data_IF_094293418876
#
_entry.id   IF_094293418876
#
_cell.length_a   1.000
_cell.length_b   1.000
_cell.length_c   1.000
_cell.angle_alpha   90.00
_cell.angle_beta   90.00
_cell.angle_gamma   90.00
#
_symmetry.space_group_name_H-M   'P 1'
#
loop_
_entity.id
_entity.type
_entity.pdbx_description
1 polymer ?
#
# COMPACT_ATOMS: atom_id res chain seq x y z
N UNK A 1 -0.83 -59.54 38.34
CA UNK A 1 0.29 -59.36 37.87
C UNK A 1 0.85 -58.48 37.01
N UNK A 2 2.18 -58.23 37.26
CA UNK A 2 3.03 -57.84 36.58
C UNK A 2 2.72 -55.89 36.22
N UNK A 3 3.67 -55.57 36.49
CA UNK A 3 4.12 -54.13 35.84
C UNK A 3 4.89 -54.16 35.23
N UNK A 4 4.87 -53.24 33.47
CA UNK A 4 6.26 -52.88 33.68
C UNK A 4 6.19 -51.62 32.91
N UNK A 5 6.13 -50.41 33.97
CA UNK A 5 6.62 -48.91 33.49
C UNK A 5 7.84 -48.92 33.63
N UNK A 6 8.44 -49.27 32.24
CA UNK A 6 10.24 -49.00 32.15
C UNK A 6 10.52 -47.16 31.90
N UNK A 7 10.33 -46.64 32.98
CA UNK A 7 11.06 -45.10 33.16
C UNK A 7 12.71 -45.34 33.28
N UNK A 8 12.74 -44.92 31.55
CA UNK A 8 14.78 -44.61 32.20
C UNK A 8 15.27 -43.53 33.02
N UNK A 9 14.75 -43.84 33.71
CA UNK A 9 16.18 -42.93 35.25
C UNK A 9 17.38 -42.42 34.08
N UNK A 10 17.83 -41.05 33.80
CA UNK A 10 18.96 -40.97 33.35
C UNK A 10 19.56 -40.99 34.78
N UNK A 11 20.77 -41.14 34.52
CA UNK A 11 21.46 -40.67 35.90
C UNK A 11 21.52 -39.65 36.59
N UNK A 12 20.98 -39.00 37.57
CA UNK A 12 20.92 -38.06 38.32
C UNK A 12 22.46 -37.51 38.83
N UNK A 13 22.76 -35.85 38.53
CA UNK A 13 24.00 -35.92 38.44
C UNK A 13 24.42 -35.75 40.11
N UNK A 14 23.87 -36.43 41.12
CA UNK A 14 24.09 -36.44 42.41
C UNK A 14 24.65 -37.43 42.76
N UNK A 15 24.51 -38.91 42.06
CA UNK A 15 25.34 -39.92 41.51
C UNK A 15 26.72 -40.29 41.28
N UNK A 16 27.03 -39.83 40.03
CA UNK A 16 28.27 -39.27 39.62
C UNK A 16 29.71 -38.81 40.17
N UNK A 17 29.04 -37.82 42.06
CA UNK A 17 29.98 -37.52 42.82
C UNK A 17 30.60 -38.47 43.35
N UNK A 18 30.12 -39.45 43.35
CA UNK A 18 30.74 -40.12 44.62
C UNK A 18 31.52 -41.39 44.75
N UNK A 19 32.04 -40.92 43.64
CA UNK A 19 33.39 -41.90 42.87
C UNK A 19 34.57 -41.60 42.81
N UNK A 20 34.96 -40.11 43.02
CA UNK A 20 36.67 -40.15 43.01
C UNK A 20 36.89 -39.39 44.81
N UNK A 21 37.50 -39.99 45.13
CA UNK A 21 38.36 -39.86 46.73
C UNK A 21 39.47 -38.92 46.15
N UNK A 22 37.77 -37.55 46.71
CA UNK A 22 38.67 -36.20 47.30
C UNK A 22 38.25 -35.92 48.73
N UNK A 23 39.09 -35.50 49.62
CA UNK A 23 38.79 -35.18 50.53
C UNK A 23 37.99 -34.31 50.87
N UNK A 24 36.54 -34.50 51.96
CA UNK A 24 35.72 -33.51 52.46
C UNK A 24 35.74 -32.47 53.28
N UNK A 25 35.72 -31.07 53.21
CA UNK A 25 35.37 -30.03 53.69
C UNK A 25 35.65 -28.49 52.94
N UNK A 26 34.73 -27.50 52.48
CA UNK A 26 34.91 -26.50 52.16
C UNK A 26 34.45 -25.65 53.62
N UNK A 27 34.77 -25.81 54.80
CA UNK A 27 34.78 -24.64 55.60
C UNK A 27 36.08 -24.35 56.03
N UNK A 28 37.29 -23.67 55.25
CA UNK A 28 38.34 -23.19 55.28
C UNK A 28 39.32 -23.04 54.11
N UNK A 29 38.52 -21.84 53.66
CA UNK A 29 39.18 -20.58 52.62
C UNK A 29 38.70 -19.22 52.87
N UNK A 30 37.87 -18.86 53.99
CA UNK A 30 38.41 -17.64 54.21
C UNK A 30 38.84 -17.25 55.99
N UNK A 31 40.24 -17.25 56.27
CA UNK A 31 40.45 -16.41 56.64
C UNK A 31 41.93 -15.96 56.49
N UNK A 32 42.22 -14.50 56.24
CA UNK A 32 43.34 -13.92 56.62
C UNK A 32 44.12 -13.75 57.32
N UNK A 33 45.13 -14.50 57.73
CA UNK A 33 46.02 -14.81 58.60
C UNK A 33 47.06 -13.82 57.94
N UNK A 34 46.82 -13.05 58.43
CA UNK A 34 48.32 -11.73 59.30
C UNK A 34 48.40 -12.08 60.34
N UNK A 35 49.56 -12.66 60.38
CA UNK A 35 50.52 -12.70 61.91
C UNK A 35 49.96 -13.96 63.00
N UNK A 36 50.25 -14.62 62.90
CA UNK A 36 51.15 -15.53 64.63
C UNK A 36 52.40 -16.00 64.06
N UNK A 37 53.23 -14.90 64.55
CA UNK A 37 55.24 -16.21 64.99
C UNK A 37 54.22 -16.60 66.23
N UNK A 38 54.66 -18.24 65.83
CA UNK A 38 54.86 -18.93 67.04
C UNK A 38 56.60 -19.63 66.20
N UNK A 39 57.40 -19.55 67.80
CA UNK A 39 58.42 -20.00 67.55
C UNK A 39 59.41 -20.91 67.72
N UNK A 40 59.72 -21.62 66.13
CA UNK A 40 61.18 -22.53 66.52
C UNK A 40 62.37 -21.63 65.93
N UNK A 41 63.39 -21.47 66.81
CA UNK A 41 65.13 -21.00 66.68
C UNK A 41 65.58 -21.20 65.43
N UNK A 42 65.05 -20.90 64.16
CA UNK A 42 65.90 -20.69 63.26
C UNK A 42 66.68 -19.44 63.13
N UNK A 43 68.34 -19.99 62.85
CA UNK A 43 69.21 -18.71 63.20
C UNK A 43 68.95 -18.41 61.65
N UNK A 44 68.14 -17.25 61.80
CA UNK A 44 67.68 -16.87 60.35
C UNK A 44 69.06 -15.75 59.90
N UNK A 45 69.64 -16.24 58.82
CA UNK A 45 71.19 -15.78 58.15
C UNK A 45 70.55 -14.14 57.76
N UNK A 46 71.06 -13.04 59.23
CA UNK A 46 70.49 -11.76 59.56
C UNK A 46 71.78 -11.01 58.50
N UNK A 47 71.60 -10.40 57.71
CA UNK A 47 72.18 -9.34 56.52
C UNK A 47 71.92 -8.46 57.32
N UNK A 48 72.94 -7.42 57.32
CA UNK A 48 72.63 -5.92 57.96
C UNK A 48 71.55 -6.05 58.81
N UNK A 49 71.43 -6.49 59.75
CA UNK A 49 70.63 -6.49 60.70
C UNK A 49 69.01 -6.66 60.56
N UNK A 50 68.61 -7.41 59.38
CA UNK A 50 67.31 -7.45 59.09
C UNK A 50 66.63 -9.03 58.78
N UNK A 51 65.74 -9.63 59.47
CA UNK A 51 65.50 -10.83 58.88
C UNK A 51 64.70 -11.20 57.64
N UNK A 52 65.00 -12.57 57.25
CA UNK A 52 65.12 -12.89 55.68
C UNK A 52 63.53 -12.55 55.49
N UNK A 53 62.67 -12.08 56.06
CA UNK A 53 61.64 -11.89 55.36
C UNK A 53 61.41 -10.02 55.29
N UNK A 54 62.13 -9.44 55.97
CA UNK A 54 62.26 -7.92 55.95
C UNK A 54 62.88 -7.79 54.29
N UNK A 55 64.02 -8.75 53.87
CA UNK A 55 64.43 -8.11 52.80
C UNK A 55 63.53 -8.53 51.41
N UNK A 56 62.42 -9.95 51.42
CA UNK A 56 61.63 -10.46 50.70
C UNK A 56 60.58 -9.10 50.45
N UNK A 57 60.07 -8.85 51.53
CA UNK A 57 59.17 -7.75 51.77
C UNK A 57 59.94 -6.30 50.96
N UNK A 58 60.66 -6.12 51.31
CA UNK A 58 61.48 -5.09 50.34
C UNK A 58 61.85 -5.23 49.17
N UNK A 59 61.98 -6.74 49.13
CA UNK A 59 61.99 -6.55 46.98
C UNK A 59 61.01 -6.86 46.77
N UNK A 60 59.95 -7.38 46.84
CA UNK A 60 58.61 -7.10 46.74
C UNK A 60 58.10 -5.46 46.70
N UNK A 61 58.36 -4.44 47.35
CA UNK A 61 58.02 -3.05 47.48
C UNK A 61 58.67 -2.81 46.13
N UNK A 62 59.95 -3.26 46.15
CA UNK A 62 60.51 -2.27 45.38
C UNK A 62 60.15 -2.85 44.00
N UNK A 63 59.60 -4.29 43.28
CA UNK A 63 58.73 -4.84 42.60
C UNK A 63 57.78 -4.05 42.40
N UNK A 64 56.90 -3.96 42.79
CA UNK A 64 55.56 -3.20 42.89
C UNK A 64 55.99 -1.79 42.70
N UNK A 65 56.86 -1.33 43.43
CA UNK A 65 57.35 0.46 42.77
C UNK A 65 57.75 0.45 41.28
N UNK A 66 58.49 -0.59 40.89
CA UNK A 66 58.63 -0.82 39.67
C UNK A 66 57.48 -1.07 38.54
N UNK A 67 56.58 -1.81 38.99
CA UNK A 67 55.01 -1.97 38.28
C UNK A 67 54.39 -0.74 38.02
N UNK A 68 54.53 -0.05 39.34
CA UNK A 68 53.49 1.07 39.05
C UNK A 68 54.23 2.17 38.41
N UNK A 69 55.56 2.33 38.66
CA UNK A 69 56.59 3.62 37.22
C UNK A 69 56.51 3.29 36.06
N UNK A 70 56.64 1.46 35.59
CA UNK A 70 56.44 1.48 34.57
C UNK A 70 54.91 1.28 33.81
N UNK A 71 54.02 1.84 34.66
CA UNK A 71 52.63 1.94 34.11
C UNK A 71 51.87 1.00 34.19
N UNK A 72 51.94 -0.20 34.62
CA UNK A 72 51.26 -1.45 34.50
C UNK A 72 49.51 -1.12 35.10
N UNK A 73 49.37 -0.47 36.32
CA UNK A 73 48.11 -0.64 36.35
C UNK A 73 47.38 0.57 35.85
N UNK A 74 48.19 1.81 34.97
CA UNK A 74 47.49 2.38 34.09
C UNK A 74 46.57 1.85 32.68
N UNK A 75 48.09 0.53 32.15
CA UNK A 75 47.55 -0.40 31.14
C UNK A 75 46.17 -1.10 31.37
N UNK A 76 45.69 -1.45 32.33
CA UNK A 76 44.98 -1.86 33.22
C UNK A 76 43.45 -1.02 33.60
N UNK A 77 43.42 0.08 33.59
CA UNK A 77 42.93 0.83 33.65
C UNK A 77 42.09 1.11 32.01
N UNK A 78 43.10 1.20 31.55
CA UNK A 78 43.26 2.01 29.51
C UNK A 78 42.44 1.18 29.39
N UNK A 79 42.59 -0.06 29.36
CA UNK A 79 41.57 -1.67 28.63
C UNK A 79 40.24 -1.64 29.11
N UNK A 80 40.03 -1.46 30.79
CA UNK A 80 38.92 -1.67 31.19
C UNK A 80 37.81 -0.51 30.46
N UNK A 81 38.80 0.70 30.50
CA UNK A 81 37.70 1.84 29.94
C UNK A 81 37.36 2.01 28.71
N UNK A 82 38.61 0.81 27.68
CA UNK A 82 38.22 0.94 26.65
C UNK A 82 36.96 -0.20 26.26
N UNK A 83 36.80 -1.04 27.05
CA UNK A 83 35.93 -1.78 27.21
C UNK A 83 33.88 -1.65 27.85
N UNK A 84 34.54 -0.44 28.68
CA UNK A 84 33.47 0.28 29.15
C UNK A 84 32.99 1.26 28.02
N UNK A 85 33.89 1.67 27.26
CA UNK A 85 33.21 2.72 25.82
C UNK A 85 32.67 1.88 25.28
N UNK A 86 33.10 0.62 24.43
CA UNK A 86 32.51 0.16 23.89
C UNK A 86 31.36 -0.41 24.28
N UNK A 87 30.70 -0.48 25.63
CA UNK A 87 29.86 -1.04 25.70
C UNK A 87 28.72 0.15 25.97
N UNK A 88 29.32 1.33 25.73
CA UNK A 88 28.20 2.43 26.09
C UNK A 88 27.95 2.77 24.17
N UNK A 89 28.88 2.54 23.22
CA UNK A 89 28.73 2.69 21.91
C UNK A 89 27.92 1.87 21.77
N UNK A 90 27.64 0.56 22.12
CA UNK A 90 26.65 -0.50 21.62
C UNK A 90 25.24 -0.19 22.66
N UNK A 91 25.31 0.53 23.78
CA UNK A 91 24.03 0.57 24.15
C UNK A 91 23.59 1.71 23.65
N UNK A 92 23.95 2.87 22.90
CA UNK A 92 23.34 4.25 22.47
C UNK A 92 23.31 3.45 21.41
N UNK A 93 23.33 2.58 20.39
CA UNK A 93 23.40 1.82 18.78
C UNK A 93 21.81 1.51 19.15
N UNK A 94 21.72 0.57 20.22
CA UNK A 94 20.83 -0.17 20.43
C UNK A 94 19.79 0.67 20.90
N UNK A 95 19.84 1.44 21.70
CA UNK A 95 18.96 2.90 22.14
C UNK A 95 18.23 3.45 20.51
N UNK A 96 19.47 3.86 20.11
CA UNK A 96 18.81 4.58 18.55
C UNK A 96 17.83 3.75 17.78
N UNK A 97 18.26 2.46 17.42
CA UNK A 97 17.92 1.05 17.09
C UNK A 97 16.33 1.37 17.63
N UNK A 98 15.96 1.14 18.51
CA UNK A 98 14.90 0.73 19.14
C UNK A 98 14.30 2.40 18.91
N UNK A 99 14.45 3.28 19.26
CA UNK A 99 13.85 4.41 18.89
C UNK A 99 13.66 4.41 17.27
N UNK A 100 14.04 3.92 16.23
CA UNK A 100 14.51 4.07 15.71
C UNK A 100 12.94 3.07 14.78
N UNK A 101 12.84 2.01 15.25
CA UNK A 101 12.03 0.85 15.27
C UNK A 101 10.26 1.41 15.94
N UNK A 102 10.65 1.95 17.02
CA UNK A 102 9.04 2.57 17.60
C UNK A 102 8.77 4.05 16.68
N UNK A 103 9.34 4.64 16.37
CA UNK A 103 9.09 5.49 15.29
C UNK A 103 8.83 5.09 14.19
N UNK A 104 9.10 4.40 14.09
CA UNK A 104 8.72 3.44 12.46
C UNK A 104 7.34 2.99 12.62
N UNK A 105 7.04 2.17 13.42
CA UNK A 105 5.70 1.43 14.22
C UNK A 105 4.47 3.04 14.32
N UNK A 106 5.08 3.45 14.59
CA UNK A 106 3.79 5.08 15.08
C UNK A 106 3.63 4.90 13.85
N UNK A 107 4.87 5.44 12.78
CA UNK A 107 4.23 5.87 11.96
C UNK A 107 3.50 5.03 10.74
N UNK A 108 3.75 3.51 10.73
CA UNK A 108 2.71 2.88 10.08
C UNK A 108 1.45 2.66 10.46
N UNK A 109 2.09 2.82 12.20
CA UNK A 109 -0.12 2.67 12.54
C UNK A 109 -0.63 4.22 12.45
N UNK A 110 0.27 4.71 12.44
CA UNK A 110 -0.56 6.46 11.67
C UNK A 110 -1.40 6.15 10.38
N UNK A 111 -0.08 5.56 9.43
CA UNK A 111 -0.56 5.77 8.05
C UNK A 111 -1.84 4.33 7.90
N UNK A 112 -1.76 3.18 8.55
CA UNK A 112 -2.73 2.30 7.99
C UNK A 112 -3.82 3.02 8.76
N UNK A 113 -4.27 3.75 9.70
CA UNK A 113 -5.47 4.54 10.23
C UNK A 113 -6.04 5.69 9.36
N UNK A 114 -4.48 6.65 8.42
CA UNK A 114 -4.94 7.38 7.47
C UNK A 114 -5.56 6.47 6.20
N UNK A 115 -4.86 5.10 5.76
CA UNK A 115 -5.73 4.15 4.71
C UNK A 115 -7.06 4.17 4.46
N UNK A 116 -7.18 3.40 5.85
CA UNK A 116 -9.06 2.92 5.76
C UNK A 116 -10.25 4.32 5.69
N UNK A 117 -9.31 5.88 6.48
CA UNK A 117 -10.63 6.49 5.86
C UNK A 117 -10.21 7.37 4.69
N UNK A 118 -9.03 6.78 3.71
CA UNK A 118 -8.85 7.34 2.45
C UNK A 118 -9.46 6.27 1.60
N UNK A 119 -9.30 4.92 1.63
CA UNK A 119 -10.13 3.90 0.97
C UNK A 119 -11.98 4.31 1.43
N UNK A 120 -12.03 4.91 2.49
CA UNK A 120 -13.92 4.88 2.83
C UNK A 120 -14.36 6.09 1.99
N UNK A 121 -13.30 6.82 2.12
CA UNK A 121 -13.78 8.05 1.59
C UNK A 121 -13.56 8.32 -0.21
N UNK A 122 -12.86 7.24 -1.06
CA UNK A 122 -12.74 6.91 -1.91
C UNK A 122 -14.08 5.94 -2.48
N UNK A 123 -14.41 4.87 -1.41
CA UNK A 123 -15.45 4.27 -1.95
C UNK A 123 -16.76 5.23 -2.33
N UNK A 124 -16.91 5.97 -1.25
CA UNK A 124 -17.96 7.13 -0.73
C UNK A 124 -18.03 8.17 -2.27
N UNK A 125 -16.67 8.30 -2.48
CA UNK A 125 -16.92 9.00 -3.93
C UNK A 125 -17.17 8.71 -5.01
N UNK A 126 -16.41 7.29 -5.02
CA UNK A 126 -16.66 6.58 -6.53
C UNK A 126 -18.47 6.37 -6.62
N UNK A 127 -19.64 6.13 -5.07
CA UNK A 127 -20.43 5.68 -5.41
C UNK A 127 -21.32 7.11 -5.61
N UNK A 128 -20.58 8.22 -4.95
CA UNK A 128 -21.47 9.87 -5.57
C UNK A 128 -21.61 9.87 -7.03
N UNK A 129 -20.01 9.50 -7.80
CA UNK A 129 -19.94 9.43 -8.56
C UNK A 129 -20.74 8.41 -9.36
N UNK A 130 -20.87 7.29 -9.23
CA UNK A 130 -21.76 6.31 -10.14
C UNK A 130 -22.95 6.57 -9.74
N UNK A 131 -23.83 7.30 -9.03
CA UNK A 131 -25.12 7.92 -8.73
C UNK A 131 -25.43 9.10 -9.53
N UNK A 132 -24.48 10.35 -9.65
CA UNK A 132 -24.33 11.17 -10.84
C UNK A 132 -24.96 10.62 -12.28
N UNK A 133 -23.66 9.62 -12.30
CA UNK A 133 -23.38 9.10 -13.86
C UNK A 133 -24.48 8.50 -14.59
N UNK A 134 -25.65 7.63 -13.28
CA UNK A 134 -26.75 6.99 -13.54
C UNK A 134 -27.66 8.07 -13.90
N UNK A 135 -27.92 9.09 -12.98
CA UNK A 135 -28.76 9.98 -13.19
C UNK A 135 -28.88 10.77 -14.58
N UNK A 136 -27.51 10.77 -15.00
CA UNK A 136 -27.02 11.62 -16.27
C UNK A 136 -27.48 10.70 -17.72
N UNK A 137 -27.10 9.35 -17.34
CA UNK A 137 -27.39 8.38 -18.56
C UNK A 137 -28.56 8.16 -19.03
N UNK A 138 -29.81 7.98 -17.62
CA UNK A 138 -31.02 7.87 -17.80
C UNK A 138 -31.53 9.22 -18.51
N UNK A 139 -30.98 10.43 -18.48
CA UNK A 139 -31.36 11.46 -18.67
C UNK A 139 -31.06 11.71 -20.40
N UNK A 140 -29.93 11.45 -20.20
CA UNK A 140 -29.23 11.38 -21.70
C UNK A 140 -29.98 10.54 -23.11
N UNK A 141 -30.36 9.37 -21.99
CA UNK A 141 -31.02 8.44 -22.89
C UNK A 141 -32.46 8.39 -23.22
N UNK A 142 -33.56 9.37 -21.95
CA UNK A 142 -34.33 10.04 -22.58
C UNK A 142 -34.72 11.02 -23.57
N UNK A 143 -34.16 11.78 -23.60
CA UNK A 143 -33.58 12.77 -24.12
C UNK A 143 -33.27 12.19 -25.94
N UNK A 144 -32.45 11.02 -25.92
CA UNK A 144 -32.04 10.55 -27.40
C UNK A 144 -33.38 9.34 -27.62
N UNK A 145 -34.23 9.07 -26.65
CA UNK A 145 -35.36 8.57 -27.07
C UNK A 145 -36.54 9.80 -27.44
N UNK A 146 -36.50 10.76 -27.02
CA UNK A 146 -37.67 11.50 -26.96
C UNK A 146 -37.29 12.18 -28.96
N UNK A 147 -35.80 12.40 -29.00
CA UNK A 147 -35.33 12.80 -30.19
C UNK A 147 -35.68 11.75 -31.51
N UNK A 148 -35.54 10.55 -31.21
CA UNK A 148 -35.48 9.52 -32.16
C UNK A 148 -37.35 9.34 -32.60
N UNK A 149 -38.16 9.56 -31.62
CA UNK A 149 -39.38 9.44 -31.69
C UNK A 149 -40.17 10.64 -32.70
N UNK A 150 -39.32 12.02 -32.24
CA UNK A 150 -39.93 13.03 -33.12
C UNK A 150 -39.06 13.01 -34.18
N UNK A 151 -37.73 12.77 -34.88
CA UNK A 151 -37.58 12.21 -35.89
C UNK A 151 -38.02 11.08 -36.76
N UNK A 152 -39.00 9.95 -35.95
CA UNK A 152 -39.52 9.14 -36.75
C UNK A 152 -41.25 9.75 -37.11
N UNK A 153 -41.93 11.00 -36.23
CA UNK A 153 -42.83 11.29 -36.54
C UNK A 153 -42.88 12.80 -37.45
N UNK A 154 -41.78 13.01 -37.69
CA UNK A 154 -41.51 13.49 -38.63
C UNK A 154 -41.33 13.33 -39.97
N UNK A 155 -40.36 12.30 -39.79
CA UNK A 155 -40.71 11.19 -41.48
C UNK A 155 -41.52 10.83 -41.61
N UNK A 156 -42.61 10.51 -40.75
CA UNK A 156 -43.84 10.03 -41.37
C UNK A 156 -44.70 10.85 -41.59
N UNK A 157 -44.91 12.07 -40.98
CA UNK A 157 -45.26 13.49 -41.75
C UNK A 157 -44.64 14.01 -42.76
N UNK A 158 -43.89 13.33 -43.25
CA UNK A 158 -43.49 13.97 -44.35
C UNK A 158 -43.55 13.02 -45.45
N UNK A 159 -43.27 11.68 -45.25
CA UNK A 159 -43.91 10.30 -45.90
C UNK A 159 -46.06 10.61 -46.14
N UNK A 160 -46.39 10.98 -45.51
CA UNK A 160 -47.92 11.19 -45.57
C UNK A 160 -48.32 12.24 -46.56
N UNK A 161 -47.34 13.69 -46.22
CA UNK A 161 -47.37 14.79 -47.52
C UNK A 161 -46.98 14.26 -49.26
N UNK A 162 -46.05 13.65 -48.85
CA UNK A 162 -45.69 12.94 -50.19
C UNK A 162 -46.42 11.96 -51.05
N UNK A 163 -47.04 10.78 -50.33
CA UNK A 163 -47.89 9.86 -50.70
C UNK A 163 -49.92 10.87 -51.14
N UNK A 164 -49.63 11.57 -50.46
CA UNK A 164 -50.94 13.06 -51.07
C UNK A 164 -50.97 13.70 -52.18
N UNK A 165 -49.46 14.04 -52.19
CA UNK A 165 -49.46 14.71 -53.14
C UNK A 165 -49.31 13.55 -54.65
N UNK A 166 -48.21 12.63 -54.06
CA UNK A 166 -48.41 11.30 -55.26
C UNK A 166 -49.92 10.91 -55.90
N UNK A 167 -50.62 10.80 -55.00
CA UNK A 167 -51.82 10.74 -54.79
C UNK A 167 -52.60 11.22 -56.32
N UNK A 168 -53.09 12.53 -55.18
CA UNK A 168 -53.28 13.96 -56.46
C UNK A 168 -52.44 14.14 -57.99
N UNK A 169 -51.60 13.62 -57.99
CA UNK A 169 -50.90 13.75 -58.99
C UNK A 169 -51.12 12.71 -60.24
N UNK A 170 -51.40 11.48 -59.49
CA UNK A 170 -51.82 10.00 -60.03
C UNK A 170 -53.82 10.54 -60.74
N UNK A 171 -54.07 11.14 -60.07
CA UNK A 171 -55.35 11.12 -60.12
C UNK A 171 -55.96 12.46 -61.01
N UNK A 172 -55.03 13.66 -60.58
CA UNK A 172 -54.97 14.80 -62.12
C UNK A 172 -54.05 13.91 -63.42
N UNK A 173 -53.71 13.19 -63.55
CA UNK A 173 -52.81 12.68 -64.51
C UNK A 173 -54.15 11.97 -65.31
N UNK A 174 -54.59 10.76 -64.76
CA UNK A 174 -55.73 9.82 -64.88
C UNK A 174 -56.71 10.61 -65.29
N UNK A 175 -57.08 11.56 -64.86
CA UNK A 175 -58.49 12.69 -65.58
C UNK A 175 -58.13 13.51 -66.59
N UNK A 176 -57.04 13.90 -66.91
CA UNK A 176 -56.48 14.64 -67.89
C UNK A 176 -56.32 13.99 -69.11
N UNK A 177 -55.76 12.54 -68.80
CA UNK A 177 -55.92 11.39 -69.99
C UNK A 177 -57.31 11.07 -70.59
N UNK A 178 -58.21 10.77 -69.46
CA UNK A 178 -59.94 10.55 -69.59
C UNK A 178 -60.29 11.81 -70.48
N UNK A 179 -60.03 12.93 -70.12
CA UNK A 179 -60.61 14.15 -70.81
C UNK A 179 -59.59 14.54 -72.13
N UNK A 180 -58.39 14.22 -72.37
CA UNK A 180 -58.13 13.98 -73.70
C UNK A 180 -58.48 12.72 -74.60
N UNK A 181 -59.39 12.06 -73.89
CA UNK A 181 -59.47 11.02 -74.75
C UNK A 181 -61.32 11.17 -75.31
N UNK A 182 -61.71 11.46 -74.11
CA UNK A 182 -63.05 12.21 -74.25
C UNK A 182 -63.38 13.14 -75.46
N UNK A 183 -61.91 14.27 -75.16
CA UNK A 183 -61.95 15.45 -76.00
C UNK A 183 -61.82 14.89 -77.75
N UNK A 184 -60.93 13.64 -77.48
CA UNK A 184 -60.80 13.13 -78.79
C UNK A 184 -61.63 12.40 -79.42
N UNK A 185 -62.48 11.89 -79.00
CA UNK A 185 -63.37 11.38 -79.25
C UNK A 185 -64.90 11.66 -79.87
N UNK A 186 -65.05 12.83 -79.31
CA UNK A 186 -66.02 13.97 -79.43
C UNK A 186 -66.28 15.27 -80.16
N UNK A 187 -65.06 15.25 -80.69
CA UNK A 187 -64.60 16.71 -81.39
C UNK A 187 -64.53 16.59 -82.98
N UNK A 188 -65.60 17.75 -83.28
CA UNK A 188 -66.57 17.23 -84.22
C UNK A 188 -65.67 18.09 -85.42
N UNK A 189 -65.39 18.57 -86.42
CA UNK A 189 -64.93 19.79 -87.37
C UNK A 189 -65.65 21.00 -87.22
N UNK A 190 -67.16 20.97 -86.81
CA UNK A 190 -67.45 22.43 -86.53
C UNK A 190 -67.63 22.73 -84.90
N UNK A 191 -67.56 21.91 -84.14
CA UNK A 191 -67.17 22.17 -83.27
C UNK A 191 -65.46 22.50 -82.78
N UNK A 192 -64.86 22.36 -83.32
CA UNK A 192 -63.21 22.54 -83.97
C UNK A 192 -63.23 24.70 -84.43
N UNK A 193 -64.09 24.01 -85.64
CA UNK A 193 -63.98 25.87 -85.85
C UNK A 193 -64.46 26.85 -84.32
N UNK A 194 -65.71 26.63 -84.44
CA UNK A 194 -66.15 27.60 -83.06
C UNK A 194 -65.33 27.64 -81.78
N UNK A 195 -64.61 26.49 -81.19
CA UNK A 195 -63.34 26.63 -80.48
C UNK A 195 -62.07 27.92 -80.96
N UNK A 196 -61.15 27.57 -82.49
CA UNK A 196 -60.67 28.29 -83.42
C UNK A 196 -61.36 30.00 -82.75
N UNK A 197 -62.40 30.10 -83.58
CA UNK A 197 -63.10 31.45 -83.90
C UNK A 197 -63.09 32.02 -81.98
N UNK A 198 -63.27 31.50 -81.43
CA UNK A 198 -63.13 31.82 -79.42
C UNK A 198 -62.22 32.18 -79.37
N UNK A 199 -61.01 31.55 -80.06
CA UNK A 199 -60.14 31.56 -78.92
C UNK A 199 -59.18 33.29 -79.79
N UNK A 200 -59.06 32.98 -80.97
CA UNK A 200 -58.76 34.27 -82.08
C UNK A 200 -59.65 35.48 -81.29
N UNK A 201 -60.86 35.17 -81.29
CA UNK A 201 -61.60 36.52 -80.75
C UNK A 201 -61.16 36.79 -79.21
N UNK A 202 -60.48 35.77 -78.25
CA UNK A 202 -60.16 36.43 -77.04
C UNK A 202 -58.90 36.70 -77.17
N UNK A 203 -57.68 36.12 -77.81
CA UNK A 203 -56.25 36.61 -78.17
C UNK A 203 -56.42 37.74 -78.64
N UNK A 204 -57.38 38.81 -79.19
CA UNK A 204 -57.53 39.95 -80.28
C UNK A 204 -58.28 40.88 -79.17
N UNK A 205 -59.38 40.66 -78.30
CA UNK A 205 -59.28 41.32 -77.10
C UNK A 205 -58.50 41.65 -75.98
N UNK A 206 -57.43 41.00 -75.67
CA UNK A 206 -56.51 41.06 -74.94
C UNK A 206 -55.10 42.09 -75.27
N UNK A 207 -54.77 42.73 -76.80
CA UNK A 207 -54.33 43.08 -77.34
C UNK A 207 -54.93 44.45 -77.55
N UNK A 208 -55.93 45.16 -77.03
CA UNK A 208 -56.89 46.68 -76.81
C UNK A 208 -56.88 47.08 -75.56
N UNK A 209 -56.22 46.71 -74.70
CA UNK A 209 -55.37 47.11 -73.27
C UNK A 209 -54.30 47.03 -72.76
#
# INVERSE_FOLDING_TARGET
MANPNVAHTSPTLNEAIHEEGLPKTGADAVEGSHGSATGTAHVDPTALGLNATAWVSAAMLLFLLVLVVKGVPALIGRLLDGQIAAIRTRLDEARTLRAEAEALRDEYTSKIAGIEAQAAEMVAHAEAEAQALLVKAEADAAELTQRRAKMATDKIAAAERAAIAEVRATAADAAAKAASTLIATHLSGDADRALVDRTIAGLGGSRLN
#
